data_IF_365840498567
#
_entry.id   IF_365840498567
#
_cell.length_a   1.000
_cell.length_b   1.000
_cell.length_c   1.000
_cell.angle_alpha   90.00
_cell.angle_beta   90.00
_cell.angle_gamma   90.00
#
_symmetry.space_group_name_H-M   'P 1'
#
loop_
_entity.id
_entity.type
_entity.pdbx_description
1 polymer ?
#
# COMPACT_ATOMS: atom_id res chain seq x y z
N UNK A 1 1.05 28.72 -31.74
CA UNK A 1 0.99 28.17 -29.93
C UNK A 1 0.24 27.33 -30.32
N UNK A 2 -0.14 26.35 -30.25
CA UNK A 2 -1.07 25.03 -30.38
C UNK A 2 -1.22 24.49 -29.39
N UNK A 3 -2.91 24.58 -28.51
CA UNK A 3 -3.22 24.15 -27.63
C UNK A 3 -2.85 23.21 -26.74
N UNK A 4 -2.93 22.93 -25.26
CA UNK A 4 -2.54 21.90 -24.38
C UNK A 4 -3.75 20.95 -24.64
N UNK A 5 -4.73 21.32 -25.29
CA UNK A 5 -6.09 20.50 -25.36
C UNK A 5 -5.85 19.02 -26.40
N UNK A 6 -4.78 18.94 -27.51
CA UNK A 6 -4.27 18.12 -28.47
C UNK A 6 -3.82 17.02 -28.01
N UNK A 7 -3.73 16.61 -27.19
CA UNK A 7 -3.45 15.34 -25.99
C UNK A 7 -4.16 14.33 -25.14
N UNK A 8 -5.82 14.24 -26.07
CA UNK A 8 -6.60 13.46 -25.64
C UNK A 8 -5.78 12.37 -25.75
N UNK A 9 -5.10 11.80 -26.47
CA UNK A 9 -4.06 9.98 -26.55
C UNK A 9 -3.40 10.30 -25.70
N UNK A 10 -2.83 10.85 -24.47
CA UNK A 10 -1.96 10.35 -23.55
C UNK A 10 -2.82 9.77 -22.31
N UNK A 11 -3.95 9.73 -22.68
CA UNK A 11 -4.44 8.78 -21.36
C UNK A 11 -4.06 7.34 -21.79
N UNK A 12 -3.38 6.45 -20.61
CA UNK A 12 -3.04 5.27 -21.13
C UNK A 12 -4.11 4.15 -21.67
N UNK A 13 -3.97 3.65 -22.70
CA UNK A 13 -4.89 2.22 -23.15
C UNK A 13 -5.59 1.45 -21.40
N UNK A 14 -6.81 1.65 -21.34
CA UNK A 14 -6.87 1.05 -20.30
C UNK A 14 -6.63 -0.17 -20.01
N UNK A 15 -6.14 -1.03 -19.09
CA UNK A 15 -5.88 -2.67 -18.84
C UNK A 15 -6.96 -3.23 -19.66
N UNK A 16 -6.60 -4.31 -20.62
CA UNK A 16 -7.64 -4.98 -20.58
C UNK A 16 -8.79 -5.59 -19.87
N UNK A 17 -9.76 -5.54 -20.25
CA UNK A 17 -10.81 -5.79 -19.28
C UNK A 17 -10.86 -7.21 -18.37
N UNK A 18 -10.22 -8.09 -19.15
CA UNK A 18 -9.86 -9.09 -18.20
C UNK A 18 -8.81 -9.45 -16.91
N UNK A 19 -8.14 -8.19 -17.27
CA UNK A 19 -6.91 -7.68 -16.21
C UNK A 19 -7.61 -6.61 -14.70
N UNK A 20 -8.66 -6.58 -14.44
CA UNK A 20 -9.55 -5.58 -14.12
C UNK A 20 -10.33 -6.22 -13.32
N UNK A 21 -11.01 -7.32 -13.71
CA UNK A 21 -11.64 -8.46 -13.07
C UNK A 21 -11.13 -9.27 -12.24
N UNK A 22 -9.91 -9.37 -12.65
CA UNK A 22 -8.73 -10.45 -11.87
C UNK A 22 -8.38 -9.61 -10.63
N UNK A 23 -7.59 -7.66 -11.28
CA UNK A 23 -7.63 -6.83 -9.76
C UNK A 23 -9.01 -6.91 -8.23
N UNK A 24 -9.99 -6.69 -9.12
CA UNK A 24 -11.03 -6.84 -8.14
C UNK A 24 -11.40 -7.88 -7.60
N UNK A 25 -11.28 -9.02 -8.22
CA UNK A 25 -11.24 -10.31 -7.49
C UNK A 25 -10.54 -10.41 -6.31
N UNK A 26 -9.29 -10.03 -6.41
CA UNK A 26 -8.18 -9.98 -5.11
C UNK A 26 -8.46 -8.82 -4.80
N UNK A 27 -8.22 -7.41 -4.91
CA UNK A 27 -7.94 -6.46 -4.26
C UNK A 27 -9.42 -6.07 -3.76
N UNK A 28 -10.68 -6.47 -4.32
CA UNK A 28 -12.16 -6.12 -3.23
C UNK A 28 -12.11 -7.12 -2.18
N UNK A 29 -11.46 -8.24 -1.39
CA UNK A 29 -11.33 -8.83 -0.47
C UNK A 29 -11.59 -7.57 0.86
N UNK A 30 -12.15 -8.24 1.51
CA UNK A 30 -12.69 -7.35 3.34
C UNK A 30 -11.56 -6.93 3.51
N UNK A 31 -10.24 -7.43 4.45
CA UNK A 31 -9.17 -7.26 4.78
C UNK A 31 -7.40 -7.08 3.94
N UNK A 32 -6.44 -7.65 4.72
CA UNK A 32 -5.44 -8.10 3.76
C UNK A 32 -4.71 -9.22 3.74
N UNK A 33 -5.40 -9.94 5.01
CA UNK A 33 -5.30 -11.33 4.89
C UNK A 33 -6.31 -12.13 3.60
N UNK A 34 -7.37 -11.66 3.80
CA UNK A 34 -8.30 -12.37 2.41
C UNK A 34 -7.68 -12.24 1.46
N UNK A 35 -7.16 -10.70 0.83
CA UNK A 35 -6.14 -10.31 -0.49
C UNK A 35 -5.07 -11.58 -0.42
N UNK A 36 -4.76 -11.71 0.56
CA UNK A 36 -3.45 -12.51 0.41
C UNK A 36 -3.57 -14.54 0.27
N UNK A 37 -4.64 -14.57 1.19
CA UNK A 37 -4.99 -16.08 0.94
C UNK A 37 -5.68 -16.02 -0.49
N UNK A 38 -6.49 -15.04 -1.20
CA UNK A 38 -6.99 -15.38 -2.43
C UNK A 38 -6.33 -15.33 -3.73
N UNK A 39 -4.82 -14.54 -3.49
CA UNK A 39 -3.90 -14.59 -4.26
C UNK A 39 -3.82 -15.88 -4.48
N UNK A 40 -2.75 -16.37 -2.70
CA UNK A 40 -2.55 -17.54 -2.90
C UNK A 40 -2.85 -19.36 -3.72
N UNK A 41 -4.48 -18.79 -3.52
CA UNK A 41 -5.14 -20.30 -3.97
C UNK A 41 -5.53 -19.47 -5.32
N UNK A 42 -4.92 -18.82 -6.03
CA UNK A 42 -5.00 -18.29 -7.60
C UNK A 42 -4.23 -19.44 -8.58
N UNK A 43 -4.63 -19.81 -9.28
CA UNK A 43 -3.98 -21.01 -10.08
C UNK A 43 -3.49 -20.01 -11.53
N UNK A 44 -3.02 -18.73 -11.54
CA UNK A 44 -2.16 -18.40 -12.62
C UNK A 44 -1.10 -17.60 -11.78
N UNK A 45 0.12 -17.38 -12.98
CA UNK A 45 1.30 -16.77 -12.84
C UNK A 45 1.42 -15.23 -12.37
N UNK A 46 0.47 -14.26 -12.79
CA UNK A 46 0.59 -13.20 -12.10
C UNK A 46 0.17 -12.85 -10.66
N UNK A 47 -1.07 -14.22 -10.14
CA UNK A 47 -1.31 -14.06 -8.89
C UNK A 47 -0.58 -14.57 -7.79
N UNK A 48 0.35 -15.59 -8.50
CA UNK A 48 1.55 -16.04 -7.45
C UNK A 48 2.95 -15.07 -7.49
N UNK A 49 3.01 -14.14 -8.60
CA UNK A 49 4.02 -13.33 -8.96
C UNK A 49 3.25 -11.74 -8.06
N UNK A 50 2.12 -11.35 -8.11
CA UNK A 50 2.01 -10.42 -6.97
C UNK A 50 2.59 -10.72 -5.33
N UNK A 51 1.34 -12.61 -5.34
CA UNK A 51 1.42 -12.51 -3.43
C UNK A 51 3.10 -12.71 -3.21
N UNK A 52 3.70 -13.23 -4.05
CA UNK A 52 5.47 -12.89 -3.66
C UNK A 52 5.69 -11.76 -3.56
N UNK A 53 5.45 -10.33 -4.45
CA UNK A 53 5.63 -9.16 -4.17
C UNK A 53 5.61 -9.02 -2.90
N UNK A 54 3.97 -9.05 -2.87
CA UNK A 54 3.42 -8.62 -1.01
C UNK A 54 4.03 -9.07 0.08
N UNK A 55 4.55 -10.56 -0.03
CA UNK A 55 4.95 -10.94 1.20
C UNK A 55 6.31 -10.19 1.31
N UNK A 56 7.35 -9.74 0.51
CA UNK A 56 7.86 -8.87 0.65
C UNK A 56 8.11 -7.58 1.05
N UNK A 57 6.60 -6.97 1.76
CA UNK A 57 6.81 -5.70 2.17
C UNK A 57 6.44 -5.97 3.13
N UNK A 58 6.11 -4.67 3.95
CA UNK A 58 6.03 -4.55 5.36
C UNK A 58 4.51 -4.47 5.50
N UNK A 59 4.14 -5.40 6.81
CA UNK A 59 2.82 -6.02 6.87
C UNK A 59 1.63 -4.77 7.41
N UNK A 60 2.66 -3.98 8.28
CA UNK A 60 1.71 -2.86 8.74
C UNK A 60 1.84 -1.88 8.05
N UNK A 61 2.51 -1.59 6.91
CA UNK A 61 2.17 -0.59 5.38
C UNK A 61 1.09 -1.24 4.99
N UNK A 62 1.31 -1.62 4.61
CA UNK A 62 0.41 -2.77 3.66
C UNK A 62 -1.31 -2.33 4.02
N UNK A 63 -1.44 -2.81 5.51
CA UNK A 63 -2.28 -3.04 6.12
C UNK A 63 -3.27 -1.30 6.20
N UNK A 64 -2.39 -0.35 6.38
CA UNK A 64 -1.73 1.06 7.06
C UNK A 64 -2.50 1.34 4.81
N UNK A 65 -1.81 1.07 4.21
CA UNK A 65 -2.16 1.70 2.53
C UNK A 65 -3.54 1.00 2.47
N UNK A 66 -3.99 -0.22 2.52
CA UNK A 66 -5.38 -0.83 2.60
C UNK A 66 -6.29 0.54 3.14
N UNK A 67 -6.26 0.80 3.96
CA UNK A 67 -7.05 1.15 4.54
C UNK A 67 -7.10 2.97 4.57
N UNK A 68 -5.90 3.75 3.72
CA UNK A 68 -5.72 4.82 3.11
C UNK A 68 -6.82 4.68 1.94
N UNK A 69 -6.58 3.82 0.93
CA UNK A 69 -7.38 3.51 -0.27
C UNK A 69 -8.98 3.42 0.10
N UNK A 70 -9.21 3.15 1.03
CA UNK A 70 -10.44 2.83 1.57
C UNK A 70 -11.12 4.25 1.99
N UNK A 71 -10.98 5.03 2.83
CA UNK A 71 -10.98 6.03 3.61
C UNK A 71 -11.01 7.22 2.34
N UNK A 72 -9.94 6.68 1.19
CA UNK A 72 -10.09 8.34 0.67
C UNK A 72 -10.73 8.17 -0.97
N UNK A 73 -11.12 7.19 -1.09
CA UNK A 73 -12.90 6.61 -1.96
C UNK A 73 -13.80 7.53 -1.55
N UNK A 74 -13.79 8.62 -0.16
CA UNK A 74 -14.74 8.71 0.07
C UNK A 74 -14.14 10.75 0.50
N UNK A 75 -13.24 11.12 0.04
CA UNK A 75 -12.62 12.61 0.41
C UNK A 75 -12.25 13.23 -1.28
N UNK A 76 -12.54 14.16 -0.84
CA UNK A 76 -11.83 15.22 -1.52
C UNK A 76 -10.39 15.14 -1.68
N UNK A 77 -9.74 15.98 -2.94
CA UNK A 77 -8.34 16.04 -2.99
C UNK A 77 -7.83 16.75 -2.03
N UNK A 78 -8.22 18.00 -1.53
CA UNK A 78 -7.99 18.43 -0.34
C UNK A 78 -8.07 17.83 1.21
N UNK A 79 -8.55 16.49 1.26
CA UNK A 79 -8.75 16.02 2.41
C UNK A 79 -8.00 15.12 2.56
N UNK A 80 -7.57 14.13 1.10
CA UNK A 80 -6.73 13.33 0.68
C UNK A 80 -5.42 13.34 1.04
N UNK A 81 -4.79 15.09 1.02
CA UNK A 81 -3.56 15.26 0.90
C UNK A 81 -3.47 15.58 2.18
N UNK A 82 -4.69 16.11 3.25
CA UNK A 82 -4.38 16.32 4.72
C UNK A 82 -4.07 14.80 4.67
N UNK A 83 -4.93 13.83 4.69
CA UNK A 83 -4.61 12.32 5.28
C UNK A 83 -2.87 11.87 5.20
N UNK A 84 -3.12 12.30 4.37
CA UNK A 84 -1.54 11.28 3.37
C UNK A 84 -0.55 12.26 4.25
N UNK A 85 -0.83 13.66 4.08
CA UNK A 85 0.08 14.37 5.22
C UNK A 85 0.64 13.57 6.35
N UNK A 86 -0.52 13.64 6.97
CA UNK A 86 -0.92 13.06 8.95
C UNK A 86 -0.05 11.63 8.50
N UNK A 87 -0.13 10.64 7.79
CA UNK A 87 0.05 9.16 7.76
C UNK A 87 1.60 9.03 7.23
N UNK A 88 2.22 10.34 6.43
CA UNK A 88 3.41 10.47 5.86
C UNK A 88 4.44 10.99 7.49
N UNK A 89 3.75 11.99 8.30
CA UNK A 89 4.24 12.15 9.24
C UNK A 89 4.27 11.02 10.50
N UNK A 90 3.26 10.15 10.61
CA UNK A 90 3.43 8.70 11.60
C UNK A 90 4.11 7.98 11.11
N UNK A 91 3.81 7.30 9.55
CA UNK A 91 5.54 6.32 8.92
C UNK A 91 6.68 6.54 9.71
N UNK A 92 7.20 7.84 10.13
CA UNK A 92 8.77 8.44 10.76
C UNK A 92 8.77 8.46 11.91
N UNK A 93 7.39 8.72 13.00
CA UNK A 93 7.63 9.13 14.24
C UNK A 93 6.86 8.27 14.67
N UNK A 94 5.79 7.51 14.66
CA UNK A 94 4.46 6.79 15.34
C UNK A 94 5.51 5.42 16.34
N UNK A 95 6.25 5.01 15.71
CA UNK A 95 6.85 3.59 16.46
C UNK A 95 8.47 4.37 16.58
N UNK A 96 8.94 5.57 16.65
CA UNK A 96 10.37 5.98 16.57
C UNK A 96 11.36 5.59 15.30
N UNK A 97 12.40 5.95 15.41
CA UNK A 97 13.21 5.47 14.36
C UNK A 97 13.54 3.69 14.10
N UNK A 98 13.63 3.03 14.79
CA UNK A 98 14.01 1.78 15.44
C UNK A 98 13.04 1.01 15.15
N UNK A 99 12.04 1.10 14.86
CA UNK A 99 10.89 0.17 14.66
C UNK A 99 10.27 0.79 13.65
N UNK A 100 10.22 2.13 12.61
CA UNK A 100 9.67 2.33 11.73
C UNK A 100 10.09 1.58 10.46
N UNK A 101 8.83 1.07 9.84
CA UNK A 101 8.88 0.56 8.62
C UNK A 101 9.06 1.16 7.45
N UNK A 102 9.24 2.89 7.53
CA UNK A 102 9.84 3.50 6.96
C UNK A 102 11.27 3.73 6.83
N UNK A 103 11.67 3.54 7.92
CA UNK A 103 13.48 3.87 7.98
C UNK A 103 13.62 2.48 7.76
N UNK A 104 13.54 1.50 8.11
CA UNK A 104 13.86 0.42 8.02
C UNK A 104 13.88 -0.35 6.25
N UNK A 105 12.67 0.40 5.69
CA UNK A 105 12.74 -0.05 4.20
C UNK A 105 13.79 0.97 3.43
N UNK A 106 13.95 2.44 4.00
CA UNK A 106 15.07 3.14 3.59
C UNK A 106 16.47 2.89 3.77
N UNK A 107 17.04 2.06 4.92
CA UNK A 107 18.03 1.41 5.22
C UNK A 107 18.22 0.00 4.23
N UNK A 108 17.65 -0.79 3.96
CA UNK A 108 17.48 -2.08 3.36
C UNK A 108 17.44 -1.82 1.85
N UNK A 109 16.95 -0.66 0.79
CA UNK A 109 16.64 -0.43 0.20
C UNK A 109 17.85 0.41 -0.52
N UNK A 110 18.39 1.17 0.17
CA UNK A 110 19.27 2.61 -0.38
C UNK A 110 20.47 2.96 0.53
N UNK A 111 20.40 2.67 1.54
CA UNK A 111 21.64 2.77 2.54
C UNK A 111 22.21 1.54 2.52
N UNK A 112 22.05 0.34 3.07
CA UNK A 112 22.98 -1.02 3.27
C UNK A 112 22.60 -1.81 2.14
N UNK A 113 21.72 -1.13 1.25
CA UNK A 113 21.45 -2.33 -0.07
C UNK A 113 21.15 -3.63 0.14
N UNK A 114 20.99 -4.61 1.07
CA UNK A 114 21.09 -5.56 1.71
C UNK A 114 19.44 -6.19 1.05
N UNK A 115 18.95 -5.61 0.32
CA UNK A 115 16.84 -6.45 0.10
C UNK A 115 16.49 -7.21 1.41
N UNK A 116 17.09 -6.83 2.50
CA UNK A 116 16.58 -7.75 3.84
C UNK A 116 15.74 -6.62 4.46
N UNK A 117 14.62 -5.81 4.52
CA UNK A 117 14.32 -5.49 5.42
C UNK A 117 14.16 -6.48 6.46
N UNK A 118 14.02 -5.87 7.91
CA UNK A 118 13.47 -6.70 9.24
C UNK A 118 12.28 -5.73 9.45
N UNK A 119 11.06 -6.30 8.71
CA UNK A 119 9.62 -5.66 9.37
C UNK A 119 9.51 -6.34 11.22
N UNK A 120 8.63 -5.29 11.49
CA UNK A 120 8.27 -5.50 12.46
C UNK A 120 6.64 -5.16 12.69
N UNK A 121 5.89 -6.09 12.87
CA UNK A 121 5.91 -7.46 12.68
C UNK A 121 5.97 -8.42 11.40
N UNK A 122 6.57 -8.75 11.08
CA UNK A 122 7.00 -10.10 9.80
C UNK A 122 5.99 -10.72 9.24
N UNK A 123 4.87 -10.95 9.71
CA UNK A 123 3.51 -11.28 9.43
C UNK A 123 2.33 -10.66 9.90
N UNK A 124 1.24 -10.83 8.40
CA UNK A 124 0.15 -9.84 8.47
C UNK A 124 -0.61 -10.35 9.64
N UNK A 125 -0.64 -11.72 10.22
CA UNK A 125 -1.05 -11.66 11.84
C UNK A 125 -1.05 -11.26 12.94
N UNK A 126 0.27 -10.80 12.65
CA UNK A 126 1.06 -9.67 14.01
C UNK A 126 0.56 -8.50 13.83
N UNK A 127 0.04 -7.95 12.74
CA UNK A 127 -0.34 -6.44 12.92
C UNK A 127 -1.89 -6.06 13.64
N UNK A 128 -1.69 -4.99 14.28
CA UNK A 128 -2.44 -4.52 15.20
C UNK A 128 -3.39 -3.86 14.68
N UNK A 129 -4.51 -4.01 14.88
CA UNK A 129 -5.44 -3.03 14.09
C UNK A 129 -5.54 -1.86 14.72
N UNK A 130 -5.12 -1.79 16.35
CA UNK A 130 -5.69 -0.45 17.22
C UNK A 130 -3.61 0.60 16.83
N UNK A 131 -2.86 -0.22 16.03
CA UNK A 131 -1.76 0.39 15.38
C UNK A 131 -2.29 0.99 14.60
N UNK A 132 -2.71 0.28 13.31
CA UNK A 132 -2.89 0.89 12.02
C UNK A 132 -3.74 1.79 12.03
N UNK A 133 -4.94 1.85 12.96
CA UNK A 133 -5.67 2.94 13.15
C UNK A 133 -4.99 4.37 13.62
N UNK A 134 -4.21 4.20 14.82
CA UNK A 134 -3.35 5.20 15.14
C UNK A 134 -2.17 6.46 14.39
N UNK A 135 -1.91 5.61 12.98
CA UNK A 135 -1.92 6.35 12.03
C UNK A 135 -2.46 7.63 11.41
N UNK A 136 -3.88 7.27 11.45
CA UNK A 136 -5.04 8.04 10.66
C UNK A 136 -5.31 9.07 11.92
N UNK A 137 -4.79 9.38 12.93
CA UNK A 137 -5.09 10.28 14.14
C UNK A 137 -3.55 11.83 13.99
N UNK A 138 -4.91 12.48 13.36
CA UNK A 138 -4.40 13.59 13.31
C UNK A 138 -3.20 14.44 14.30
N UNK A 139 -1.62 14.70 14.23
CA UNK A 139 -0.86 15.16 15.33
C UNK A 139 -1.07 16.66 14.99
N UNK A 140 -1.97 17.36 14.26
CA UNK A 140 -2.26 18.84 14.20
C UNK A 140 -3.04 19.20 14.88
#
# INVERSE_FOLDING_TARGET
>A
VASVMERADLAPVSAPKATLERIDRHFGQRDLAAILDSLAQADDDWARDTHATLLKRSPTMMAVTLELVRRGRRLGLADELRLERELVHHAFHLRGAARSETVEGIRALAVDKDHQPRWQPDTVAGVDAAEVAAFFVSPW
#
